data_IF_691587890801
#
_entry.id   IF_691587890801
#
_cell.length_a   1.000
_cell.length_b   1.000
_cell.length_c   1.000
_cell.angle_alpha   90.00
_cell.angle_beta   90.00
_cell.angle_gamma   90.00
#
_symmetry.space_group_name_H-M   'P 1'
#
loop_
_entity.id
_entity.type
_entity.pdbx_description
1 polymer ?
#
# COMPACT_ATOMS: atom_id res chain seq x y z
N UNK A 1 0.74 20.27 20.73
CA UNK A 1 1.65 19.72 19.82
C UNK A 1 1.37 20.71 18.81
N UNK A 2 2.56 21.34 17.74
CA UNK A 2 2.02 22.12 16.81
C UNK A 2 2.41 21.14 15.91
N UNK A 3 1.36 20.99 14.82
CA UNK A 3 1.89 20.36 13.67
C UNK A 3 3.06 20.89 12.84
N UNK A 4 3.63 21.76 12.84
CA UNK A 4 4.48 22.50 12.17
C UNK A 4 6.00 21.79 13.00
N UNK A 5 6.32 21.73 14.18
CA UNK A 5 7.62 21.11 14.81
C UNK A 5 7.58 19.69 14.62
N UNK A 6 6.47 19.00 14.25
CA UNK A 6 6.22 17.33 13.64
C UNK A 6 6.89 17.40 12.15
N UNK A 7 6.31 18.16 11.47
CA UNK A 7 6.43 18.50 9.80
C UNK A 7 8.73 18.80 9.99
N UNK A 8 8.81 19.75 10.34
CA UNK A 8 9.94 20.07 10.53
C UNK A 8 10.88 18.69 11.13
N UNK A 9 10.54 18.44 12.28
CA UNK A 9 11.60 17.06 12.48
C UNK A 9 11.63 16.15 11.29
N UNK A 10 10.27 15.85 10.84
CA UNK A 10 10.38 15.05 9.64
C UNK A 10 11.09 15.25 8.09
N UNK A 11 10.80 16.15 8.23
CA UNK A 11 11.84 16.87 7.33
C UNK A 11 13.58 16.73 7.38
N UNK A 12 13.88 17.33 8.78
CA UNK A 12 15.21 17.08 9.15
C UNK A 12 15.88 15.46 9.46
N UNK A 13 14.96 14.51 9.67
CA UNK A 13 14.81 13.10 10.07
C UNK A 13 15.34 12.37 8.28
N UNK A 14 14.40 13.09 7.20
CA UNK A 14 14.17 12.53 6.02
C UNK A 14 15.87 13.14 5.08
N UNK A 15 15.99 14.14 5.39
CA UNK A 15 17.21 15.07 5.27
C UNK A 15 18.65 14.19 5.67
N UNK A 16 18.67 13.87 6.87
CA UNK A 16 19.71 12.68 7.47
C UNK A 16 19.81 11.28 7.07
N UNK A 17 18.80 10.90 6.80
CA UNK A 17 18.49 9.24 5.73
C UNK A 17 18.60 9.48 4.54
N UNK A 18 18.82 10.59 3.76
CA UNK A 18 19.18 10.77 2.78
C UNK A 18 20.58 11.40 2.32
N UNK A 19 21.56 11.36 3.40
CA UNK A 19 22.58 11.81 3.34
C UNK A 19 23.51 10.27 4.36
N UNK A 20 22.81 9.23 5.07
CA UNK A 20 23.04 8.42 5.24
C UNK A 20 23.39 7.39 3.83
N UNK A 21 21.97 7.67 3.52
CA UNK A 21 21.99 6.58 2.02
C UNK A 21 23.25 7.00 0.91
N UNK A 22 23.10 8.34 0.80
CA UNK A 22 24.47 9.25 0.20
C UNK A 22 26.07 8.65 0.33
N UNK A 23 25.99 8.05 1.32
CA UNK A 23 27.22 7.65 2.15
C UNK A 23 27.15 6.35 1.85
N UNK A 24 26.25 5.48 1.82
CA UNK A 24 26.10 3.79 1.97
C UNK A 24 25.93 3.44 -0.07
N UNK A 25 25.40 4.42 -0.85
CA UNK A 25 25.25 3.92 -2.64
C UNK A 25 26.39 4.59 -3.26
N UNK A 26 26.64 5.85 -2.65
CA UNK A 26 27.47 7.01 -3.54
C UNK A 26 27.03 7.65 -4.66
N UNK A 27 26.15 7.88 -4.41
CA UNK A 27 24.82 8.46 -5.08
C UNK A 27 24.50 9.91 -4.46
N UNK A 28 24.30 11.08 -5.26
CA UNK A 28 24.14 12.30 -4.82
C UNK A 28 22.88 12.55 -4.30
N UNK A 29 22.50 12.74 -2.97
CA UNK A 29 20.75 13.48 -2.30
C UNK A 29 20.13 13.51 -2.79
N UNK A 30 20.99 15.27 -4.08
CA UNK A 30 20.22 15.16 -4.70
C UNK A 30 19.59 15.30 -6.33
N UNK A 31 20.28 14.70 -6.84
CA UNK A 31 20.20 13.72 -7.93
C UNK A 31 19.46 12.37 -8.00
N UNK A 32 19.73 11.80 -6.91
CA UNK A 32 19.96 9.97 -6.95
C UNK A 32 20.31 9.64 -8.22
N UNK A 33 21.59 10.09 -8.14
CA UNK A 33 22.68 9.51 -8.98
C UNK A 33 24.00 9.27 -8.66
N UNK A 34 24.89 8.44 -9.01
CA UNK A 34 26.47 8.93 -8.62
C UNK A 34 26.79 9.53 -9.56
N UNK A 35 28.16 10.80 -8.59
CA UNK A 35 28.53 11.83 -9.54
C UNK A 35 29.57 11.26 -10.58
N UNK A 36 29.61 11.30 -11.65
CA UNK A 36 30.27 11.23 -12.94
C UNK A 36 31.59 11.49 -12.81
N UNK A 37 31.81 13.09 -12.30
CA UNK A 37 33.41 13.68 -12.77
C UNK A 37 34.37 13.48 -10.74
N UNK A 38 35.71 13.26 -11.20
CA UNK A 38 36.20 13.45 -9.79
C UNK A 38 35.99 14.76 -8.85
N UNK A 39 35.60 15.85 -9.54
CA UNK A 39 35.39 16.79 -8.70
C UNK A 39 33.68 16.91 -8.27
N UNK A 40 33.01 16.34 -8.78
CA UNK A 40 31.96 16.04 -8.41
C UNK A 40 32.26 14.94 -7.28
N UNK A 41 32.85 14.12 -7.71
CA UNK A 41 32.77 13.38 -6.45
C UNK A 41 33.86 13.69 -4.97
N UNK A 42 34.67 14.21 -5.28
CA UNK A 42 34.97 15.37 -4.09
C UNK A 42 34.19 16.02 -3.74
N UNK A 43 33.48 16.77 -4.18
CA UNK A 43 32.47 18.07 -3.48
C UNK A 43 31.35 16.81 -2.84
N UNK A 44 30.87 15.71 -3.19
CA UNK A 44 29.97 14.95 -2.71
C UNK A 44 30.47 14.82 -1.48
N UNK A 45 31.53 14.38 -1.01
CA UNK A 45 32.31 13.47 -0.12
C UNK A 45 32.59 15.00 1.12
N UNK A 46 33.02 16.23 0.42
CA UNK A 46 32.62 17.27 1.56
C UNK A 46 31.91 17.44 1.78
N UNK A 47 30.70 17.41 1.21
CA UNK A 47 28.89 17.81 1.34
C UNK A 47 28.56 16.92 2.52
N UNK A 48 29.01 15.47 2.48
CA UNK A 48 28.51 14.65 3.46
C UNK A 48 28.66 14.64 4.40
N UNK A 49 30.26 14.84 4.69
CA UNK A 49 31.17 15.31 6.14
C UNK A 49 30.91 16.24 6.91
N UNK A 50 30.12 17.16 6.02
CA UNK A 50 30.09 18.96 6.42
C UNK A 50 28.26 18.63 7.63
N UNK A 51 27.40 17.77 6.35
CA UNK A 51 26.03 17.90 6.51
C UNK A 51 25.62 17.01 7.17
N UNK A 52 26.08 15.46 7.37
CA UNK A 52 25.52 14.97 8.59
C UNK A 52 25.83 15.44 10.12
N UNK A 53 26.54 16.16 10.45
CA UNK A 53 26.86 16.19 11.66
C UNK A 53 25.96 17.27 11.95
N UNK A 54 26.09 18.50 11.51
CA UNK A 54 24.73 19.47 10.73
C UNK A 54 23.44 19.36 11.22
N UNK A 55 23.29 18.24 10.74
CA UNK A 55 21.50 17.74 9.95
C UNK A 55 21.05 17.14 11.72
N UNK A 56 21.74 16.19 12.49
CA UNK A 56 22.18 15.79 13.48
C UNK A 56 21.99 16.62 14.58
N UNK A 57 23.30 17.69 14.82
CA UNK A 57 22.93 18.49 15.41
C UNK A 57 21.53 19.34 15.51
N UNK A 58 21.41 19.74 14.37
CA UNK A 58 19.68 20.38 14.16
C UNK A 58 18.53 19.64 15.05
N UNK A 59 18.84 18.79 14.77
CA UNK A 59 17.52 17.22 14.77
C UNK A 59 17.29 17.49 16.53
N UNK A 60 18.53 17.10 17.06
CA UNK A 60 18.73 17.13 18.25
C UNK A 60 18.34 18.92 19.25
N UNK A 61 18.85 19.65 19.00
CA UNK A 61 18.27 20.84 19.45
C UNK A 61 16.92 21.50 19.25
N UNK A 62 16.05 20.61 18.18
CA UNK A 62 14.59 20.97 17.86
C UNK A 62 14.03 20.29 18.87
N UNK A 63 14.25 18.62 19.34
CA UNK A 63 13.63 17.63 20.37
C UNK A 63 14.17 18.27 21.41
N UNK A 64 15.75 18.77 22.17
CA UNK A 64 15.49 19.71 23.19
C UNK A 64 14.64 20.79 23.44
N UNK A 65 14.43 21.57 22.24
CA UNK A 65 13.76 23.05 22.54
C UNK A 65 12.54 22.22 22.70
N UNK A 66 11.76 21.21 22.09
CA UNK A 66 10.51 20.75 22.06
C UNK A 66 10.02 20.19 23.33
N UNK A 67 11.32 19.29 24.54
CA UNK A 67 11.59 18.78 25.55
C UNK A 67 11.44 20.18 26.74
N UNK A 68 11.95 20.69 26.59
CA UNK A 68 11.92 22.51 27.21
C UNK A 68 10.15 23.05 27.59
N UNK A 69 9.35 22.91 26.29
CA UNK A 69 8.18 23.40 26.18
C UNK A 69 7.35 22.34 26.75
N UNK A 70 7.27 21.07 26.13
CA UNK A 70 6.22 20.12 26.77
C UNK A 70 6.46 19.02 27.69
N UNK A 71 7.57 18.69 28.28
CA UNK A 71 8.33 17.41 28.59
C UNK A 71 9.34 16.55 27.72
N UNK A 72 10.25 16.08 28.44
CA UNK A 72 10.84 14.63 27.91
C UNK A 72 10.06 13.48 27.34
N UNK A 73 9.19 13.61 27.87
CA UNK A 73 8.28 11.98 27.31
C UNK A 73 7.21 12.88 26.13
N UNK A 74 7.05 13.87 25.79
CA UNK A 74 6.84 14.09 24.84
C UNK A 74 7.65 14.13 23.63
N UNK A 75 8.94 14.97 24.01
CA UNK A 75 9.99 15.01 22.80
C UNK A 75 10.12 13.35 22.80
N UNK A 76 10.20 12.55 23.43
CA UNK A 76 10.19 10.68 23.09
C UNK A 76 9.50 10.06 22.02
N UNK A 77 7.93 10.72 22.14
CA UNK A 77 6.81 9.98 21.80
C UNK A 77 6.54 10.85 19.89
N UNK A 78 7.59 12.02 20.53
CA UNK A 78 7.87 13.13 18.61
C UNK A 78 8.79 12.75 18.46
N UNK A 79 10.08 11.94 18.71
CA UNK A 79 10.99 11.61 18.30
C UNK A 79 10.52 9.94 17.12
N UNK A 80 9.91 9.51 18.36
CA UNK A 80 9.30 7.91 17.53
C UNK A 80 8.72 8.00 16.81
N UNK A 81 7.41 9.22 16.60
CA UNK A 81 6.35 9.39 16.08
C UNK A 81 7.14 9.93 14.36
N UNK A 82 8.52 11.17 14.67
CA UNK A 82 9.01 11.55 13.40
C UNK A 82 10.05 10.44 12.23
N UNK A 83 10.65 9.40 13.25
CA UNK A 83 11.28 8.27 12.51
C UNK A 83 10.41 7.49 12.41
N UNK A 84 8.99 6.80 12.59
CA UNK A 84 7.96 6.32 11.57
C UNK A 84 7.99 6.95 10.56
N UNK A 85 7.34 8.11 10.83
CA UNK A 85 6.32 8.93 9.44
C UNK A 85 7.90 8.60 8.18
N UNK A 86 9.27 9.16 8.46
CA UNK A 86 10.33 8.86 7.05
C UNK A 86 10.11 7.90 6.93
N UNK A 87 10.21 6.46 7.89
CA UNK A 87 10.39 5.65 7.42
C UNK A 87 9.30 4.43 6.13
N UNK A 88 8.18 5.19 6.47
CA UNK A 88 6.46 5.14 6.48
C UNK A 88 6.72 5.60 4.25
N UNK A 89 7.32 6.66 4.78
CA UNK A 89 7.97 7.34 3.41
C UNK A 89 8.85 7.15 2.50
N UNK A 90 9.82 6.18 3.44
CA UNK A 90 11.23 5.70 2.20
C UNK A 90 10.92 4.18 2.12
N UNK A 91 10.12 3.64 2.23
CA UNK A 91 9.35 2.17 1.61
C UNK A 91 9.11 2.82 0.06
N UNK A 92 10.22 2.25 -1.26
CA UNK A 92 10.30 2.69 -2.14
C UNK A 92 9.30 1.62 -2.55
N UNK A 93 8.05 2.34 -3.54
CA UNK A 93 7.01 1.26 -4.26
C UNK A 93 6.90 -0.19 -4.53
N UNK A 94 8.06 -0.74 -4.89
CA UNK A 94 8.17 -1.57 -5.11
C UNK A 94 8.51 -2.78 -3.89
N UNK A 95 9.03 -2.16 -3.03
CA UNK A 95 9.47 -2.83 -1.54
C UNK A 95 8.17 -2.95 -0.55
N UNK A 96 6.79 -2.50 -1.02
CA UNK A 96 5.95 -2.32 -0.63
C UNK A 96 4.68 -3.67 -0.65
N UNK A 97 4.27 -4.20 0.60
CA UNK A 97 3.56 -5.26 0.12
C UNK A 97 2.27 -5.34 -0.87
N UNK A 98 2.20 -6.24 -1.47
CA UNK A 98 0.78 -5.93 -2.51
C UNK A 98 -0.50 -6.11 -1.68
N UNK A 99 -1.24 -5.48 -2.18
CA UNK A 99 -2.93 -5.36 -1.18
C UNK A 99 -3.42 -6.54 -1.00
N UNK A 100 -2.89 -7.85 -1.64
CA UNK A 100 -3.46 -8.83 -1.09
C UNK A 100 -2.87 -10.21 -0.04
N UNK A 101 -1.45 -8.66 0.39
CA UNK A 101 -0.77 -9.45 1.47
C UNK A 101 -1.20 -9.03 2.73
N UNK A 102 -1.10 -9.86 4.39
CA UNK A 102 -1.70 -9.29 5.25
C UNK A 102 -0.89 -7.96 5.48
N UNK A 103 0.70 -7.63 5.22
CA UNK A 103 1.53 -6.86 5.67
C UNK A 103 1.24 -5.49 5.32
N UNK A 104 0.72 -5.28 4.41
CA UNK A 104 0.12 -4.06 3.71
C UNK A 104 -0.30 -3.12 4.43
N UNK A 105 -1.22 -4.03 5.20
CA UNK A 105 -2.62 -3.13 6.43
C UNK A 105 -1.98 -3.02 7.80
N UNK A 106 -0.79 -3.96 8.15
CA UNK A 106 -0.02 -3.65 9.65
C UNK A 106 -0.02 -3.02 9.93
N UNK A 107 0.82 -1.94 10.87
CA UNK A 107 1.25 -1.07 11.41
C UNK A 107 2.65 -1.14 11.62
N UNK A 108 2.76 -2.29 11.63
CA UNK A 108 4.33 -2.54 11.50
C UNK A 108 5.26 -3.54 9.89
N UNK A 109 3.91 -3.16 9.21
CA UNK A 109 4.50 -3.52 7.64
C UNK A 109 4.08 -1.86 6.93
N UNK A 110 3.15 -1.94 5.96
CA UNK A 110 3.08 -0.41 4.89
C UNK A 110 2.41 0.41 5.43
N UNK A 111 1.40 -0.48 6.79
CA UNK A 111 -0.06 0.53 7.08
C UNK A 111 -0.62 1.18 6.25
N UNK A 112 -0.73 0.38 5.21
CA UNK A 112 -1.77 1.00 4.14
C UNK A 112 -3.08 1.31 4.66
N UNK A 113 -3.74 2.46 3.86
CA UNK A 113 -5.37 2.45 4.01
C UNK A 113 -5.48 1.09 3.05
N UNK A 114 -7.05 0.64 3.77
CA UNK A 114 -7.48 -0.21 2.99
C UNK A 114 -8.00 0.40 1.44
N UNK A 115 -8.31 -0.33 0.31
CA UNK A 115 -8.16 0.05 -1.12
C UNK A 115 -9.42 -0.03 -0.79
N UNK A 116 -10.42 1.33 -1.67
CA UNK A 116 -12.04 0.96 -1.87
C UNK A 116 -12.48 0.43 -2.96
N UNK A 117 -13.52 -0.26 -2.57
CA UNK A 117 -14.04 -0.91 -3.60
C UNK A 117 -14.38 -1.15 -5.43
N UNK A 118 -14.33 0.41 -5.34
CA UNK A 118 -14.05 1.00 -6.72
C UNK A 118 -12.82 1.08 -7.72
N UNK A 119 -11.93 1.05 -6.51
CA UNK A 119 -10.71 0.89 -7.03
C UNK A 119 -9.83 -0.17 -7.49
N UNK A 120 -10.74 -1.27 -6.85
CA UNK A 120 -10.14 -2.45 -6.59
C UNK A 120 -9.87 -3.02 -8.08
N UNK A 121 -8.61 -3.40 -8.66
CA UNK A 121 -8.75 -3.84 -10.07
C UNK A 121 -9.17 -5.45 -10.34
N UNK A 122 -10.24 -5.60 -11.16
CA UNK A 122 -10.69 -6.65 -11.81
C UNK A 122 -9.61 -7.80 -12.00
N UNK A 123 -9.33 -9.31 -11.31
CA UNK A 123 -8.76 -10.06 -12.48
C UNK A 123 -9.16 -11.27 -13.18
N UNK A 124 -9.15 -10.63 -14.68
CA UNK A 124 -9.56 -10.72 -15.50
C UNK A 124 -9.22 -12.46 -15.90
N UNK A 125 -7.60 -13.16 -15.50
CA UNK A 125 -7.39 -14.11 -15.78
C UNK A 125 -8.26 -15.22 -14.76
N UNK A 126 -8.80 -14.96 -13.80
CA UNK A 126 -10.00 -16.00 -13.67
C UNK A 126 -10.86 -16.38 -13.99
N UNK A 127 -11.16 -15.40 -15.20
CA UNK A 127 -12.42 -16.59 -16.47
C UNK A 127 -11.90 -18.14 -17.06
N UNK A 128 -10.22 -17.83 -17.40
CA UNK A 128 -9.42 -18.81 -17.71
C UNK A 128 -9.79 -19.86 -17.07
N UNK A 129 -10.21 -20.20 -15.82
CA UNK A 129 -10.37 -21.10 -14.81
C UNK A 129 -11.89 -21.60 -15.01
N UNK A 130 -13.03 -20.76 -14.77
CA UNK A 130 -14.06 -21.23 -15.22
C UNK A 130 -14.47 -21.44 -16.53
N UNK A 131 -13.79 -21.20 -17.85
CA UNK A 131 -13.86 -21.77 -19.44
C UNK A 131 -13.70 -22.88 -19.71
N UNK A 132 -13.00 -23.66 -18.51
CA UNK A 132 -12.65 -25.04 -18.35
C UNK A 132 -13.83 -25.90 -18.12
N UNK A 133 -14.68 -25.25 -16.88
CA UNK A 133 -15.78 -25.88 -16.72
C UNK A 133 -17.07 -26.02 -17.20
N UNK A 134 -16.95 -25.32 -18.52
CA UNK A 134 -18.27 -24.56 -19.45
C UNK A 134 -18.34 -25.97 -20.20
N UNK A 135 -20.17 -25.70 -20.52
CA UNK A 135 -20.66 -26.89 -21.62
C UNK A 135 -19.82 -26.65 -22.61
N UNK A 136 -19.44 -27.31 -23.20
CA UNK A 136 -19.40 -27.23 -25.41
C UNK A 136 -20.42 -26.86 -26.34
N UNK A 137 -21.62 -26.78 -25.68
CA UNK A 137 -23.03 -26.96 -26.17
C UNK A 137 -23.33 -25.29 -25.98
N UNK A 138 -23.27 -24.51 -27.21
CA UNK A 138 -23.96 -22.89 -26.83
C UNK A 138 -24.83 -22.35 -25.46
N UNK A 139 -25.86 -23.38 -26.00
CA UNK A 139 -27.40 -23.26 -25.36
C UNK A 139 -27.36 -23.17 -23.77
N UNK A 140 -26.72 -24.51 -23.64
CA UNK A 140 -26.19 -24.61 -21.92
C UNK A 140 -25.08 -24.06 -21.39
N UNK A 141 -24.02 -23.72 -22.51
CA UNK A 141 -23.23 -22.87 -21.64
C UNK A 141 -23.81 -21.20 -21.43
N UNK A 142 -24.28 -20.53 -22.41
CA UNK A 142 -25.29 -19.68 -21.82
C UNK A 142 -26.28 -19.13 -20.76
N UNK A 143 -26.93 -20.19 -20.76
CA UNK A 143 -27.78 -20.71 -19.25
C UNK A 143 -26.82 -21.22 -18.24
N UNK A 144 -25.57 -21.74 -18.16
CA UNK A 144 -24.69 -21.96 -17.11
C UNK A 144 -24.22 -20.79 -16.67
N UNK A 145 -23.88 -20.18 -17.43
CA UNK A 145 -23.39 -18.39 -17.48
C UNK A 145 -24.24 -17.51 -16.88
N UNK A 146 -25.45 -17.73 -17.44
CA UNK A 146 -26.88 -16.69 -16.58
C UNK A 146 -27.09 -17.05 -15.26
N UNK A 147 -27.00 -18.28 -15.04
CA UNK A 147 -26.66 -18.95 -13.27
C UNK A 147 -25.71 -18.12 -12.44
N UNK A 148 -24.54 -18.33 -13.18
CA UNK A 148 -23.47 -18.19 -12.42
C UNK A 148 -23.34 -16.57 -12.08
N UNK A 149 -23.40 -15.83 -12.90
CA UNK A 149 -23.52 -14.47 -13.02
C UNK A 149 -24.14 -13.88 -11.88
N UNK A 150 -25.40 -14.50 -11.82
CA UNK A 150 -26.23 -13.88 -10.29
C UNK A 150 -25.51 -14.52 -9.14
N UNK A 151 -24.99 -15.66 -9.12
CA UNK A 151 -24.72 -16.16 -8.30
C UNK A 151 -23.25 -15.38 -7.58
N UNK A 152 -22.18 -15.44 -8.65
CA UNK A 152 -21.11 -14.82 -8.32
C UNK A 152 -21.42 -13.06 -8.06
N UNK A 153 -22.35 -12.11 -8.25
CA UNK A 153 -23.02 -11.41 -8.18
C UNK A 153 -23.11 -11.02 -6.84
N UNK A 154 -24.05 -11.73 -6.47
CA UNK A 154 -24.45 -12.33 -4.79
C UNK A 154 -23.35 -12.48 -3.78
N UNK A 155 -22.57 -12.80 -4.27
CA UNK A 155 -21.35 -13.53 -3.09
C UNK A 155 -20.19 -12.01 -3.52
N UNK A 156 -20.11 -11.72 -4.53
CA UNK A 156 -19.45 -10.29 -4.42
C UNK A 156 -19.82 -8.94 -3.69
N UNK A 157 -21.58 -9.33 -3.63
CA UNK A 157 -22.15 -7.87 -3.09
C UNK A 157 -21.47 -8.34 -1.16
N UNK A 158 -21.87 -9.55 -1.13
CA UNK A 158 -21.61 -9.99 0.54
C UNK A 158 -20.18 -9.67 0.98
N UNK A 159 -19.07 -9.88 -0.19
CA UNK A 159 -17.71 -9.61 0.16
C UNK A 159 -17.58 -8.16 0.31
N UNK A 160 -18.15 -7.12 -0.64
CA UNK A 160 -17.79 -5.71 -0.70
C UNK A 160 -18.81 -5.64 0.95
N UNK A 161 -19.48 -5.81 1.47
CA UNK A 161 -20.15 -5.88 2.76
C UNK A 161 -19.30 -6.05 3.85
N UNK A 162 -18.76 -7.59 3.44
CA UNK A 162 -17.96 -7.79 4.77
C UNK A 162 -16.28 -7.06 4.65
N UNK A 163 -15.85 -7.06 3.11
CA UNK A 163 -14.66 -5.74 3.60
C UNK A 163 -15.06 -4.53 4.28
N UNK A 164 -16.18 -3.55 4.27
CA UNK A 164 -16.16 -2.21 4.35
C UNK A 164 -16.91 -2.66 6.04
N UNK A 165 -17.31 -3.83 6.41
CA UNK A 165 -17.49 -3.81 7.89
C UNK A 165 -16.17 -4.30 8.85
N UNK A 166 -15.08 -4.77 8.25
CA UNK A 166 -14.07 -4.99 9.03
C UNK A 166 -13.40 -3.43 8.25
N UNK A 167 -13.46 -2.65 7.69
CA UNK A 167 -13.04 -1.55 7.67
C UNK A 167 -13.28 -0.41 8.79
N UNK A 168 -14.58 -0.50 8.72
CA UNK A 168 -15.20 0.38 9.69
C UNK A 168 -15.28 -0.10 11.45
N UNK A 169 -15.73 -1.76 11.59
CA UNK A 169 -15.25 -2.46 13.37
C UNK A 169 -14.12 -2.63 13.32
N UNK A 170 -12.93 -3.07 12.00
CA UNK A 170 -11.97 -4.07 12.56
C UNK A 170 -11.85 -5.26 13.06
N UNK A 171 -11.17 -5.81 14.48
CA UNK A 171 -10.92 -6.48 14.65
C UNK A 171 -12.14 -7.47 15.28
N UNK A 172 -13.15 -6.72 15.57
CA UNK A 172 -14.66 -6.53 16.10
C UNK A 172 -15.42 -7.18 15.02
N UNK A 173 -15.30 -7.05 13.71
CA UNK A 173 -16.24 -7.25 12.89
C UNK A 173 -15.90 -9.06 12.69
N UNK A 174 -15.12 -9.73 13.11
CA UNK A 174 -14.22 -10.67 12.72
C UNK A 174 -14.99 -11.92 14.01
N UNK A 175 -14.91 -13.07 13.46
CA UNK A 175 -15.19 -14.28 14.19
C UNK A 175 -14.03 -14.35 15.18
N UNK A 176 -14.57 -15.16 16.10
CA UNK A 176 -13.60 -15.62 17.24
C UNK A 176 -12.54 -16.18 16.77
N UNK A 177 -13.32 -17.52 16.02
CA UNK A 177 -12.20 -18.01 15.34
C UNK A 177 -11.49 -17.48 14.37
N UNK A 178 -11.59 -16.45 13.45
CA UNK A 178 -10.80 -15.75 12.84
C UNK A 178 -9.32 -15.48 13.30
N UNK A 179 -10.19 -14.90 15.09
CA UNK A 179 -9.39 -14.04 15.41
C UNK A 179 -8.12 -14.89 16.14
N UNK A 180 -8.59 -16.52 16.52
CA UNK A 180 -7.78 -16.98 16.97
C UNK A 180 -6.71 -17.91 16.21
N UNK A 181 -7.04 -17.93 14.56
CA UNK A 181 -5.62 -18.37 13.92
C UNK A 181 -5.19 -17.22 13.43
N UNK A 182 -5.27 -16.40 13.84
CA UNK A 182 -4.23 -14.67 13.55
C UNK A 182 -3.27 -14.88 14.42
N UNK A 183 -3.22 -15.85 15.46
CA UNK A 183 -2.11 -16.20 16.18
C UNK A 183 -0.91 -15.31 16.90
N UNK A 184 -1.57 -13.83 16.79
CA UNK A 184 -0.71 -13.19 17.19
C UNK A 184 -1.20 -11.79 17.86
N UNK A 185 -2.28 -11.02 17.03
CA UNK A 185 -2.94 -9.99 17.75
C UNK A 185 -4.37 -9.78 17.20
N UNK A 186 -5.07 -8.68 17.29
CA UNK A 186 -6.17 -8.36 17.02
C UNK A 186 -5.66 -7.34 15.75
N UNK A 187 -4.78 -6.92 15.33
CA UNK A 187 -4.06 -6.04 14.40
C UNK A 187 -3.62 -6.64 13.42
N UNK A 188 -3.35 -8.13 13.43
CA UNK A 188 -2.86 -9.18 12.45
C UNK A 188 -4.16 -9.59 12.14
N UNK A 189 -4.91 -10.27 12.81
CA UNK A 189 -6.04 -11.00 12.48
C UNK A 189 -6.90 -9.82 11.34
N UNK A 190 -7.28 -8.27 11.60
CA UNK A 190 -7.82 -7.13 10.92
C UNK A 190 -6.80 -7.66 9.61
N UNK A 191 -5.70 -7.51 9.26
CA UNK A 191 -4.96 -7.27 8.69
C UNK A 191 -5.44 -8.57 7.58
N UNK A 192 -5.03 -9.37 8.00
CA UNK A 192 -5.46 -10.80 7.44
C UNK A 192 -6.28 -10.92 6.58
N UNK A 193 -7.74 -10.50 7.11
CA UNK A 193 -8.97 -10.29 7.13
C UNK A 193 -9.16 -9.22 5.78
N UNK A 194 -8.38 -8.37 6.06
CA UNK A 194 -8.71 -7.84 4.85
C UNK A 194 -7.97 -7.88 3.51
N UNK A 195 -6.49 -8.33 3.77
CA UNK A 195 -5.96 -8.95 2.56
C UNK A 195 -6.91 -9.97 1.53
N UNK A 196 -7.32 -10.89 2.40
CA UNK A 196 -8.06 -12.17 2.00
C UNK A 196 -9.49 -11.30 1.68
N UNK A 197 -10.40 -10.83 1.92
CA UNK A 197 -11.42 -9.79 1.46
C UNK A 197 -10.64 -9.15 0.13
N UNK A 198 -9.64 -8.09 -0.09
CA UNK A 198 -9.17 -7.55 -1.32
C UNK A 198 -9.11 -8.91 -2.43
N UNK A 199 -8.28 -9.67 -2.02
CA UNK A 199 -8.42 -11.02 -2.92
C UNK A 199 -9.80 -11.58 -3.54
N UNK A 200 -10.74 -11.65 -2.48
CA UNK A 200 -12.08 -12.27 -2.79
C UNK A 200 -12.92 -11.44 -3.77
N UNK A 201 -12.50 -10.07 -3.44
CA UNK A 201 -13.25 -8.45 -4.25
C UNK A 201 -12.54 -8.89 -5.70
N UNK A 202 -11.26 -9.17 -5.82
CA UNK A 202 -10.72 -8.84 -6.67
C UNK A 202 -11.06 -9.64 -8.18
N UNK A 203 -11.00 -10.98 -7.58
CA UNK A 203 -11.52 -12.22 -8.14
C UNK A 203 -12.97 -12.07 -8.61
N UNK A 204 -13.39 -11.91 -7.86
CA UNK A 204 -14.98 -11.63 -7.72
C UNK A 204 -15.48 -11.15 -8.44
N UNK A 205 -15.09 -9.89 -9.08
CA UNK A 205 -14.75 -8.58 -9.37
C UNK A 205 -14.48 -9.16 -11.31
N UNK A 206 -13.37 -9.57 -11.48
CA UNK A 206 -12.89 -10.30 -12.64
C UNK A 206 -14.14 -11.19 -12.91
N UNK A 207 -14.33 -12.14 -12.61
CA UNK A 207 -15.36 -13.75 -12.53
C UNK A 207 -17.10 -12.71 -13.60
N UNK A 208 -17.77 -11.90 -12.61
CA UNK A 208 -18.56 -11.37 -13.17
C UNK A 208 -18.35 -10.15 -14.39
N UNK A 209 -17.51 -9.58 -14.52
CA UNK A 209 -16.89 -9.32 -15.86
C UNK A 209 -16.87 -9.78 -16.68
N UNK A 210 -15.81 -11.06 -16.75
CA UNK A 210 -15.51 -12.17 -17.69
C UNK A 210 -17.09 -12.70 -18.22
N UNK A 211 -17.94 -13.01 -16.76
CA UNK A 211 -19.27 -13.45 -17.31
C UNK A 211 -19.98 -12.76 -18.07
N UNK A 212 -19.98 -11.62 -17.76
CA UNK A 212 -21.15 -10.57 -18.38
C UNK A 212 -20.82 -10.16 -19.79
N UNK A 213 -19.14 -10.27 -20.38
CA UNK A 213 -18.63 -10.26 -21.27
C UNK A 213 -18.71 -11.37 -22.10
N UNK A 214 -19.13 -12.74 -21.60
CA UNK A 214 -18.91 -13.92 -22.38
C UNK A 214 -21.18 -13.87 -22.90
N UNK A 215 -21.77 -13.58 -21.96
CA UNK A 215 -22.61 -13.22 -22.24
C UNK A 215 -23.52 -11.91 -23.04
N UNK A 216 -22.60 -10.92 -23.28
CA UNK A 216 -22.93 -9.72 -24.21
C UNK A 216 -23.64 -9.07 -23.33
N UNK A 217 -23.98 -8.89 -22.09
CA UNK A 217 -24.16 -8.34 -21.55
C UNK A 217 -23.81 -6.83 -21.11
N UNK A 218 -22.87 -6.33 -21.19
CA UNK A 218 -21.59 -5.48 -21.18
C UNK A 218 -22.62 -4.15 -21.27
N UNK A 219 -22.83 -3.04 -19.99
CA UNK A 219 -23.54 -2.08 -20.12
C UNK A 219 -21.94 -1.58 -19.27
N UNK A 220 -21.79 -0.41 -20.38
CA UNK A 220 -20.64 0.60 -20.42
C UNK A 220 -20.13 1.35 -18.88
N UNK A 221 -21.30 0.56 -17.90
CA UNK A 221 -21.25 1.06 -16.62
C UNK A 221 -20.09 0.85 -15.65
N UNK A 222 -18.72 0.14 -16.03
CA UNK A 222 -18.07 0.02 -15.30
C UNK A 222 -16.90 0.99 -16.04
N UNK A 223 -16.67 2.04 -15.27
CA UNK A 223 -16.25 3.44 -15.54
C UNK A 223 -14.51 2.75 -14.83
N UNK A 224 -14.04 2.25 -15.87
CA UNK A 224 -12.76 2.33 -15.76
C UNK A 224 -11.86 3.01 -17.05
N UNK A 225 -11.50 4.17 -16.27
CA UNK A 225 -10.92 5.50 -17.28
C UNK A 225 -9.80 5.19 -16.79
N UNK A 226 -9.14 3.95 -16.63
CA UNK A 226 -7.75 4.11 -15.95
C UNK A 226 -6.85 2.89 -16.94
N UNK A 227 -7.03 2.71 -18.01
CA UNK A 227 -6.14 2.08 -18.88
C UNK A 227 -5.35 2.78 -20.78
N UNK A 228 -4.90 3.99 -20.40
CA UNK A 228 -4.39 4.65 -21.51
C UNK A 228 -3.41 5.25 -21.14
N UNK A 229 -2.37 4.54 -20.09
CA UNK A 229 -0.63 5.02 -20.47
C UNK A 229 0.30 3.86 -20.67
N UNK A 230 0.42 3.00 -21.54
CA UNK A 230 1.68 2.20 -21.74
C UNK A 230 2.58 3.08 -22.49
N UNK A 231 3.81 3.59 -21.81
CA UNK A 231 4.77 4.45 -23.03
C UNK A 231 5.38 3.43 -23.66
N UNK A 232 5.02 3.35 -25.05
CA UNK A 232 5.62 2.96 -26.32
C UNK A 232 6.89 3.35 -25.86
N UNK A 233 7.90 1.66 -25.64
CA UNK A 233 9.47 2.17 -26.35
C UNK A 233 9.43 1.60 -27.58
N UNK A 234 9.22 1.67 -28.28
CA UNK A 234 10.33 1.39 -29.85
C UNK A 234 11.39 2.38 -29.86
N UNK A 235 12.45 1.43 -31.18
CA UNK A 235 12.85 0.05 -30.36
C UNK A 235 14.71 0.87 -30.12
#
# INVERSE_FOLDING_TARGET
MTEEHGRELVAIFADIQAVEDARRTGEDPRSGRPPRTPDAQMKLAEFLEREEPRLKSAYSAALEAYARGFGAQAATELDAWARKTVADCTIDPKDRYEPGHPWHYLPQGDNAPPIPVEEIEPDFDIGKLIERELPKNLSKRREKLRVMLASEQARLEEDKRRYQEIIQRGAEALSRYDREIAHSSDEMARATALSLKYNHLRYGLGRVAWIARQLGTDSPTIVIDAVRKSPTHQP
#
